data_IF_890740799235
#
_entry.id   IF_890740799235
#
_cell.length_a   1.000
_cell.length_b   1.000
_cell.length_c   1.000
_cell.angle_alpha   90.00
_cell.angle_beta   90.00
_cell.angle_gamma   90.00
#
_symmetry.space_group_name_H-M   'P 1'
#
loop_
_entity.id
_entity.type
_entity.pdbx_description
1 polymer ?
#
# COMPACT_ATOMS: atom_id res chain seq x y z
N UNK A 1 -19.18 -3.80 45.72
CA UNK A 1 -17.80 -3.77 46.44
C UNK A 1 -17.07 -4.53 46.38
N UNK A 2 -15.60 -3.97 45.94
CA UNK A 2 -14.30 -4.35 45.83
C UNK A 2 -14.13 -5.13 44.86
N UNK A 3 -13.51 -4.36 43.78
CA UNK A 3 -12.38 -4.54 42.38
C UNK A 3 -11.24 -4.11 42.18
N UNK A 4 -9.98 -4.66 43.26
CA UNK A 4 -8.90 -3.78 43.46
C UNK A 4 -8.23 -3.11 41.91
N UNK A 5 -7.69 -2.23 42.28
CA UNK A 5 -6.91 -1.22 41.84
C UNK A 5 -5.24 -2.41 41.09
N UNK A 6 -5.17 -2.36 39.85
CA UNK A 6 -4.06 -2.45 39.60
C UNK A 6 -3.91 -1.37 38.39
N UNK A 7 -2.81 -0.34 39.08
CA UNK A 7 -1.97 0.09 38.45
C UNK A 7 -0.95 -0.50 37.82
N UNK A 8 -0.91 -0.45 36.40
CA UNK A 8 0.32 -0.84 35.57
C UNK A 8 1.15 0.73 34.65
N UNK A 9 1.55 1.31 35.07
CA UNK A 9 2.19 2.24 34.46
C UNK A 9 3.13 2.28 33.75
N UNK A 10 3.83 0.50 33.50
CA UNK A 10 5.42 0.09 32.97
C UNK A 10 5.53 0.92 31.35
N UNK A 11 4.39 0.53 30.58
CA UNK A 11 4.51 -0.06 29.60
C UNK A 11 5.15 1.10 28.46
N UNK A 12 5.39 2.87 28.78
CA UNK A 12 5.94 3.21 28.06
C UNK A 12 7.43 3.32 28.63
N UNK A 13 7.73 3.23 29.48
CA UNK A 13 9.36 3.55 30.03
C UNK A 13 10.00 2.27 29.86
N UNK A 14 9.41 1.31 29.96
CA UNK A 14 10.09 0.14 29.83
C UNK A 14 10.59 -0.24 27.97
N UNK A 15 9.94 0.31 27.13
CA UNK A 15 10.38 0.56 26.05
C UNK A 15 11.49 1.57 25.71
N UNK A 16 11.30 2.91 26.07
CA UNK A 16 12.51 3.75 26.08
C UNK A 16 13.38 3.29 26.93
N UNK A 17 13.22 2.59 27.73
CA UNK A 17 14.41 2.05 28.69
C UNK A 17 15.79 0.67 27.77
N UNK A 18 14.53 -0.12 27.47
CA UNK A 18 15.41 -0.74 26.23
C UNK A 18 15.99 -0.28 25.32
N UNK A 19 15.04 0.52 24.48
CA UNK A 19 16.04 1.08 23.91
C UNK A 19 17.27 2.01 23.70
N UNK A 20 17.27 2.66 24.79
CA UNK A 20 18.45 3.30 25.73
C UNK A 20 19.63 2.09 25.94
N UNK A 21 19.53 1.45 26.90
CA UNK A 21 20.36 -0.25 27.12
C UNK A 21 20.84 -0.80 25.72
N UNK A 22 19.93 -1.12 24.59
CA UNK A 22 20.39 -1.60 23.48
C UNK A 22 21.36 -0.47 22.95
N UNK A 23 21.33 0.99 22.84
CA UNK A 23 22.21 2.03 22.26
C UNK A 23 23.30 1.38 22.62
N UNK A 24 23.45 1.31 24.08
CA UNK A 24 24.68 2.17 24.83
C UNK A 24 25.88 0.39 25.24
N UNK A 25 24.90 -0.69 24.93
CA UNK A 25 25.39 -2.03 24.79
C UNK A 25 25.91 -1.80 23.30
N UNK A 26 25.39 -1.28 22.30
CA UNK A 26 26.55 -1.31 21.55
C UNK A 26 27.26 -0.26 20.64
N UNK A 27 27.68 0.28 21.62
CA UNK A 27 28.59 1.55 21.71
C UNK A 27 29.73 0.86 22.75
N UNK A 28 29.85 0.51 23.76
CA UNK A 28 30.28 -0.09 24.45
C UNK A 28 31.16 -1.72 23.51
N UNK A 29 31.07 -2.63 22.80
CA UNK A 29 31.56 -3.41 22.06
C UNK A 29 32.43 -2.59 20.94
N UNK A 30 32.39 -1.95 20.28
CA UNK A 30 32.65 -0.98 19.20
C UNK A 30 34.57 -0.56 19.74
N UNK A 31 34.81 -0.97 21.04
CA UNK A 31 36.18 0.13 21.08
C UNK A 31 37.25 -1.05 21.54
N UNK A 32 37.57 -2.18 21.79
CA UNK A 32 38.55 -3.00 21.77
C UNK A 32 38.84 -3.50 20.50
N UNK A 33 40.22 -3.34 19.96
CA UNK A 33 41.31 -4.52 19.55
C UNK A 33 42.29 -3.68 18.28
N UNK A 34 43.46 -2.57 18.99
CA UNK A 34 43.90 -2.68 17.67
C UNK A 34 45.92 -3.00 18.04
N UNK A 35 46.50 -3.58 17.07
CA UNK A 35 47.89 -4.14 16.89
C UNK A 35 48.13 -5.26 17.90
N UNK A 36 49.96 -5.36 17.67
CA UNK A 36 50.23 -6.48 16.54
C UNK A 36 50.74 -7.42 16.62
N UNK A 37 50.76 -8.21 15.83
CA UNK A 37 51.74 -9.38 15.07
C UNK A 37 53.53 -9.95 15.98
N UNK A 38 54.32 -10.60 16.11
CA UNK A 38 54.64 -12.04 15.27
C UNK A 38 54.96 -13.36 15.48
N UNK A 39 55.15 -14.07 14.28
CA UNK A 39 56.01 -15.57 14.34
C UNK A 39 55.29 -16.96 15.08
N UNK A 40 55.07 -17.94 13.89
CA UNK A 40 55.88 -18.32 13.67
C UNK A 40 55.34 -19.82 12.78
N UNK A 41 55.51 -20.38 11.33
CA UNK A 41 55.69 -21.48 10.97
C UNK A 41 54.95 -22.85 11.22
N UNK A 42 54.35 -23.30 9.99
CA UNK A 42 54.02 -24.48 9.57
C UNK A 42 52.58 -25.14 9.26
N UNK A 43 52.75 -25.86 8.18
CA UNK A 43 52.12 -26.52 7.26
C UNK A 43 51.17 -27.35 8.10
N UNK A 44 49.55 -27.29 7.06
CA UNK A 44 49.11 -28.27 6.21
C UNK A 44 47.55 -28.48 6.57
N UNK A 45 46.72 -28.34 5.03
CA UNK A 45 45.57 -29.14 4.58
C UNK A 45 43.83 -28.52 5.27
N UNK A 46 43.41 -28.23 4.14
CA UNK A 46 42.05 -28.90 4.17
C UNK A 46 40.85 -27.88 4.71
N UNK A 47 39.77 -27.19 3.57
CA UNK A 47 38.77 -27.12 4.00
C UNK A 47 38.22 -25.15 4.20
N UNK A 48 37.25 -25.33 3.27
CA UNK A 48 36.16 -24.28 3.48
C UNK A 48 36.45 -22.72 3.17
N UNK A 49 35.30 -21.86 2.82
CA UNK A 49 34.81 -20.74 2.48
C UNK A 49 35.63 -19.61 1.64
N UNK A 50 35.33 -19.51 0.41
CA UNK A 50 34.93 -18.74 -0.13
C UNK A 50 33.66 -17.91 -0.86
N UNK A 51 33.06 -17.06 -0.22
CA UNK A 51 31.31 -17.20 -1.06
C UNK A 51 31.43 -16.00 -0.28
N UNK A 52 32.35 -14.69 -0.26
CA UNK A 52 31.30 -13.38 0.25
C UNK A 52 32.29 -12.06 -0.55
N UNK A 53 32.13 -12.13 -1.71
CA UNK A 53 32.11 -11.23 -2.97
C UNK A 53 31.73 -11.18 -3.76
N UNK A 54 31.11 -11.55 -4.03
CA UNK A 54 29.98 -11.68 -5.51
C UNK A 54 28.57 -11.35 -5.08
N UNK A 55 28.41 -10.33 -4.49
CA UNK A 55 27.00 -9.55 -4.65
C UNK A 55 26.76 -8.33 -4.94
N UNK A 56 28.11 -7.61 -4.66
CA UNK A 56 27.86 -6.08 -4.63
C UNK A 56 28.22 -5.44 -6.49
N UNK A 57 28.22 -6.61 -7.57
CA UNK A 57 28.12 -6.05 -8.65
C UNK A 57 26.87 -6.23 -9.17
N UNK A 58 25.56 -6.47 -8.66
CA UNK A 58 24.07 -6.79 -9.87
C UNK A 58 23.24 -5.76 -9.40
N UNK A 59 24.06 -4.72 -8.24
CA UNK A 59 22.89 -3.12 -8.50
C UNK A 59 23.31 -1.92 -9.02
N UNK A 60 23.94 -2.25 -9.91
CA UNK A 60 24.30 -1.09 -10.78
C UNK A 60 23.78 -1.57 -12.30
N UNK A 61 22.81 -2.49 -12.35
CA UNK A 61 22.56 -2.81 -14.22
C UNK A 61 20.98 -2.70 -14.08
N UNK A 62 20.33 -2.39 -13.02
CA UNK A 62 18.96 -2.15 -12.86
C UNK A 62 18.63 -0.73 -13.19
N UNK A 63 19.88 0.59 -13.10
CA UNK A 63 19.56 1.67 -13.03
C UNK A 63 19.20 2.54 -14.80
N UNK A 64 20.30 1.51 -15.31
CA UNK A 64 20.33 2.58 -17.08
C UNK A 64 19.02 2.20 -18.27
N UNK A 65 18.01 1.84 -18.08
CA UNK A 65 17.01 0.86 -18.80
C UNK A 65 15.50 1.54 -19.00
N UNK A 66 15.44 2.23 -18.20
CA UNK A 66 14.55 3.37 -17.97
C UNK A 66 14.70 5.00 -18.95
N UNK A 67 15.49 4.81 -19.73
CA UNK A 67 15.74 6.09 -20.46
C UNK A 67 16.06 5.72 -21.87
N UNK A 68 15.26 5.38 -22.53
CA UNK A 68 14.56 5.15 -24.54
C UNK A 68 13.67 5.07 -24.60
N UNK A 69 13.01 5.23 -25.78
CA UNK A 69 11.99 5.37 -26.57
C UNK A 69 10.71 5.53 -25.72
N UNK A 70 10.88 7.15 -26.39
CA UNK A 70 9.26 7.75 -26.78
C UNK A 70 9.14 7.44 -28.42
N UNK A 71 8.63 6.54 -29.22
CA UNK A 71 7.73 6.92 -30.05
C UNK A 71 6.46 7.10 -30.73
N UNK A 72 6.50 8.17 -31.50
CA UNK A 72 5.02 8.62 -32.18
C UNK A 72 4.41 7.74 -32.77
N UNK A 73 2.90 7.56 -32.58
CA UNK A 73 1.85 6.67 -33.32
C UNK A 73 1.52 7.29 -34.65
N UNK A 74 2.11 7.59 -35.66
CA UNK A 74 1.49 8.01 -36.49
C UNK A 74 0.24 7.02 -37.22
N UNK A 75 -1.22 8.13 -37.35
CA UNK A 75 -2.43 7.18 -37.86
C UNK A 75 -2.77 7.78 -39.29
N UNK A 76 -2.67 6.30 -39.88
CA UNK A 76 -2.53 6.43 -41.40
C UNK A 76 -4.29 6.12 -41.65
N UNK A 77 -5.18 6.05 -43.19
CA UNK A 77 -6.01 6.07 -42.76
C UNK A 77 -6.43 5.19 -44.22
N UNK A 78 -7.49 4.04 -44.17
CA UNK A 78 -8.05 3.16 -45.13
C UNK A 78 -8.38 3.96 -46.33
N UNK A 79 -7.95 3.66 -47.77
CA UNK A 79 -8.62 3.66 -48.74
C UNK A 79 -8.68 2.48 -49.56
N UNK A 80 -9.77 2.42 -50.45
CA UNK A 80 -10.36 1.48 -51.41
C UNK A 80 -10.05 2.09 -52.67
N UNK A 81 -9.68 1.40 -53.84
CA UNK A 81 -9.66 1.35 -55.07
C UNK A 81 -9.98 -0.23 -55.81
N UNK A 82 -11.07 -0.30 -55.95
CA UNK A 82 -11.77 -0.18 -57.63
C UNK A 82 -11.08 -0.04 -58.57
N UNK A 83 -12.17 -0.58 -59.75
CA UNK A 83 -11.59 -1.14 -61.28
C UNK A 83 -11.11 -0.14 -62.36
N UNK A 84 -10.75 -0.88 -63.12
CA UNK A 84 -10.97 -0.21 -64.77
C UNK A 84 -9.60 0.20 -65.12
N UNK A 85 -9.59 0.32 -66.44
CA UNK A 85 -9.40 0.77 -67.60
C UNK A 85 -8.29 0.46 -68.08
N UNK A 86 -8.15 -0.18 -69.72
CA UNK A 86 -6.95 -0.44 -70.56
C UNK A 86 -7.53 1.11 -71.66
N UNK A 87 -6.57 1.38 -72.22
CA UNK A 87 -6.25 1.01 -73.64
C UNK A 87 -4.48 0.49 -74.39
N UNK A 88 -4.50 -0.23 -74.86
CA UNK A 88 -3.71 -0.39 -76.68
C UNK A 88 -2.33 0.64 -76.73
N UNK A 89 -1.36 0.31 -76.82
CA UNK A 89 -0.83 0.09 -78.03
C UNK A 89 1.01 0.01 -78.29
N UNK A 90 1.23 -1.14 -78.50
CA UNK A 90 1.97 -1.09 -79.59
C UNK A 90 3.23 -2.35 -79.87
N UNK A 91 2.85 -2.73 -81.35
CA UNK A 91 3.41 -4.05 -81.70
C UNK A 91 4.94 -3.94 -81.41
N UNK A 92 5.70 -5.08 -81.07
CA UNK A 92 6.88 -5.18 -82.11
C UNK A 92 7.21 -7.09 -81.75
N UNK A 93 7.27 -7.80 -82.73
CA UNK A 93 7.47 -9.28 -82.97
C UNK A 93 9.06 -9.68 -82.46
N UNK A 94 9.41 -10.56 -81.84
CA UNK A 94 10.31 -11.21 -81.90
C UNK A 94 11.65 -11.33 -80.48
N UNK A 95 10.75 -12.15 -79.80
CA UNK A 95 12.40 -13.34 -79.26
C UNK A 95 11.66 -14.26 -78.84
N UNK A 96 11.04 -15.60 -78.49
CA UNK A 96 11.12 -16.59 -78.60
C UNK A 96 12.51 -16.77 -77.36
N UNK A 97 12.95 -17.50 -76.38
CA UNK A 97 13.85 -18.47 -75.36
C UNK A 97 14.79 -17.12 -75.07
N UNK A 98 14.53 -16.86 -73.90
CA UNK A 98 15.35 -17.13 -72.94
C UNK A 98 14.59 -16.89 -71.57
N UNK A 99 14.41 -18.37 -71.10
CA UNK A 99 14.37 -18.48 -69.91
C UNK A 99 15.22 -18.17 -68.94
N UNK A 100 15.01 -17.00 -67.71
CA UNK A 100 16.34 -17.12 -67.20
C UNK A 100 16.12 -16.34 -65.98
N UNK A 101 14.90 -15.56 -65.59
CA UNK A 101 14.75 -14.97 -64.43
C UNK A 101 13.16 -15.42 -63.81
N UNK A 102 13.40 -16.61 -62.71
CA UNK A 102 12.82 -16.51 -61.74
C UNK A 102 11.74 -15.56 -61.02
N UNK A 103 10.95 -15.03 -60.80
CA UNK A 103 10.04 -14.74 -60.32
C UNK A 103 9.95 -15.42 -58.86
N UNK A 104 10.63 -14.53 -58.05
CA UNK A 104 10.56 -14.96 -56.94
C UNK A 104 9.15 -16.07 -56.22
N UNK A 105 9.15 -17.44 -56.30
CA UNK A 105 7.79 -18.23 -55.96
C UNK A 105 7.34 -17.27 -54.26
N UNK A 106 6.04 -16.48 -54.54
CA UNK A 106 5.62 -16.08 -53.50
C UNK A 106 5.34 -17.49 -52.36
N UNK A 107 6.80 -16.61 -51.54
CA UNK A 107 6.98 -17.74 -50.24
C UNK A 107 5.53 -17.55 -49.44
N UNK A 108 4.80 -18.35 -49.53
CA UNK A 108 3.42 -18.42 -49.03
C UNK A 108 3.87 -18.20 -47.21
N UNK A 109 3.82 -17.36 -46.68
CA UNK A 109 3.49 -16.58 -45.16
C UNK A 109 3.76 -17.72 -44.46
N UNK A 110 4.76 -17.88 -43.75
CA UNK A 110 5.44 -19.12 -42.96
C UNK A 110 4.17 -18.85 -41.98
N UNK A 111 3.16 -19.70 -41.67
CA UNK A 111 2.08 -19.78 -40.95
C UNK A 111 2.56 -21.19 -40.10
N UNK A 112 2.34 -21.12 -38.30
CA UNK A 112 2.66 -21.98 -37.71
C UNK A 112 1.73 -22.87 -38.09
N UNK A 113 0.60 -22.48 -38.63
CA UNK A 113 -0.50 -23.60 -38.01
C UNK A 113 0.12 -24.71 -39.46
N UNK A 114 0.65 -24.31 -40.30
CA UNK A 114 1.08 -25.23 -41.64
C UNK A 114 1.72 -26.36 -41.05
N UNK A 115 2.24 -25.76 -39.85
CA UNK A 115 3.30 -27.47 -39.23
C UNK A 115 2.94 -28.46 -39.18
N UNK A 116 3.30 -29.82 -39.39
CA UNK A 116 2.68 -31.49 -38.90
C UNK A 116 2.45 -31.00 -36.88
N UNK A 117 1.28 -31.77 -36.90
CA UNK A 117 1.30 -31.76 -35.70
C UNK A 117 1.77 -31.89 -34.33
N UNK A 118 2.79 -33.10 -35.35
CA UNK A 118 3.37 -33.54 -34.02
C UNK A 118 4.87 -32.54 -33.51
N UNK A 119 5.35 -31.61 -34.70
CA UNK A 119 6.20 -30.99 -34.40
C UNK A 119 5.72 -29.25 -33.28
N UNK A 120 4.01 -29.35 -33.85
CA UNK A 120 3.37 -28.50 -32.87
C UNK A 120 3.51 -28.51 -31.32
N UNK A 121 3.10 -29.88 -31.48
CA UNK A 121 2.98 -30.55 -30.00
C UNK A 121 4.66 -30.22 -29.40
N UNK A 122 5.49 -30.52 -29.95
CA UNK A 122 7.02 -30.26 -29.87
C UNK A 122 7.15 -29.10 -28.99
N UNK A 123 6.80 -28.08 -29.93
CA UNK A 123 6.74 -26.83 -29.43
C UNK A 123 6.14 -26.37 -28.52
N UNK A 124 4.77 -26.76 -28.30
CA UNK A 124 4.26 -26.56 -26.72
C UNK A 124 4.87 -27.40 -25.38
N UNK A 125 5.26 -28.32 -25.86
CA UNK A 125 6.30 -29.14 -24.30
C UNK A 125 7.66 -28.38 -24.40
N UNK A 126 7.92 -27.32 -25.12
CA UNK A 126 9.24 -26.98 -24.96
C UNK A 126 9.11 -25.22 -24.22
N UNK A 127 7.37 -24.95 -24.45
CA UNK A 127 6.84 -23.33 -24.20
C UNK A 127 6.60 -23.64 -22.39
N UNK A 128 6.74 -22.17 -22.20
CA UNK A 128 6.26 -22.11 -21.16
C UNK A 128 5.08 -22.18 -20.59
N UNK A 129 4.64 -22.65 -19.59
CA UNK A 129 3.55 -22.44 -19.30
C UNK A 129 2.05 -21.61 -19.52
N UNK A 130 2.29 -20.49 -19.33
CA UNK A 130 1.96 -19.03 -19.31
C UNK A 130 1.87 -18.84 -21.22
N UNK A 131 2.50 -19.19 -21.72
CA UNK A 131 2.82 -18.76 -23.16
C UNK A 131 1.63 -19.95 -23.95
N UNK A 132 1.71 -21.17 -22.95
CA UNK A 132 1.24 -22.14 -23.81
C UNK A 132 -0.61 -21.77 -23.34
N UNK A 133 -1.13 -20.86 -22.78
CA UNK A 133 -2.70 -20.62 -22.24
C UNK A 133 -2.46 -19.48 -23.22
N UNK A 134 -1.50 -18.69 -23.19
CA UNK A 134 -1.59 -17.28 -24.13
C UNK A 134 -1.68 -17.91 -25.64
N UNK A 135 -1.31 -18.72 -26.06
CA UNK A 135 -1.33 -19.47 -27.22
C UNK A 135 -2.33 -19.75 -27.47
N UNK A 136 -3.11 -20.65 -26.88
CA UNK A 136 -4.45 -21.16 -26.65
C UNK A 136 -5.39 -19.93 -26.93
N UNK A 137 -5.20 -18.91 -26.69
CA UNK A 137 -5.92 -17.88 -26.80
C UNK A 137 -5.96 -17.41 -28.10
N UNK A 138 -5.18 -17.06 -29.19
CA UNK A 138 -4.92 -16.99 -30.62
C UNK A 138 -5.94 -17.29 -31.31
N UNK A 139 -5.67 -18.37 -31.62
CA UNK A 139 -6.51 -19.23 -32.17
C UNK A 139 -7.20 -20.76 -32.03
N UNK A 140 -8.35 -21.12 -32.46
CA UNK A 140 -9.19 -22.36 -32.26
C UNK A 140 -8.57 -23.69 -32.62
N UNK A 141 -7.54 -23.39 -33.30
CA UNK A 141 -6.45 -24.55 -33.58
C UNK A 141 -5.79 -24.59 -32.51
N UNK A 142 -5.07 -24.21 -31.97
CA UNK A 142 -4.03 -23.57 -30.52
C UNK A 142 -4.83 -24.16 -29.69
N UNK A 143 -5.98 -23.52 -29.37
CA UNK A 143 -6.64 -23.43 -27.96
C UNK A 143 -7.03 -25.12 -28.03
N UNK A 144 -7.40 -25.93 -28.97
CA UNK A 144 -7.30 -27.42 -29.14
C UNK A 144 -6.29 -28.29 -28.81
N UNK A 145 -5.25 -27.49 -29.32
CA UNK A 145 -3.89 -28.09 -28.84
C UNK A 145 -3.45 -27.83 -27.34
N UNK A 146 -3.69 -26.74 -27.25
CA UNK A 146 -3.22 -26.14 -25.57
C UNK A 146 -4.38 -26.10 -24.74
N UNK A 147 -5.33 -27.61 -25.11
CA UNK A 147 -6.63 -28.00 -24.51
C UNK A 147 -6.13 -28.74 -22.79
N UNK A 148 -6.46 -28.37 -21.27
CA UNK A 148 -6.21 -29.34 -20.59
C UNK A 148 -6.44 -30.91 -20.72
N UNK A 149 -6.58 -31.52 -21.11
CA UNK A 149 -6.59 -32.87 -21.40
C UNK A 149 -5.41 -32.54 -21.99
N UNK A 150 -4.91 -32.56 -23.16
CA UNK A 150 -4.08 -32.54 -23.94
C UNK A 150 -2.68 -32.35 -23.12
N UNK A 151 -2.46 -31.26 -22.72
CA UNK A 151 -1.50 -30.88 -21.64
C UNK A 151 -1.27 -31.44 -20.32
N UNK A 152 -2.27 -32.15 -20.15
CA UNK A 152 -2.36 -33.28 -19.03
C UNK A 152 -1.15 -34.34 -19.77
N UNK A 153 -1.90 -34.78 -20.78
CA UNK A 153 -1.40 -36.24 -21.71
C UNK A 153 -0.06 -35.84 -21.68
N UNK A 154 0.52 -34.47 -22.28
CA UNK A 154 1.56 -33.95 -22.71
C UNK A 154 3.01 -34.13 -21.36
N UNK A 155 2.35 -33.71 -20.25
CA UNK A 155 3.44 -33.16 -19.23
C UNK A 155 2.97 -34.31 -18.06
N UNK A 156 2.13 -34.26 -18.30
CA UNK A 156 1.18 -35.91 -17.22
C UNK A 156 0.70 -35.01 -16.11
N UNK A 157 -0.11 -35.84 -15.37
CA UNK A 157 -1.24 -34.76 -14.27
C UNK A 157 -0.47 -34.72 -12.88
N UNK A 158 0.66 -34.79 -12.50
CA UNK A 158 1.78 -34.31 -11.47
C UNK A 158 2.04 -32.75 -11.74
N UNK A 159 2.59 -33.10 -12.96
CA UNK A 159 4.07 -31.56 -13.56
C UNK A 159 2.81 -30.71 -13.64
N UNK A 160 1.23 -30.90 -14.24
CA UNK A 160 0.50 -29.88 -14.45
C UNK A 160 -0.01 -29.54 -13.21
N UNK A 161 -0.45 -30.17 -12.31
CA UNK A 161 -0.90 -29.76 -10.91
C UNK A 161 0.02 -28.84 -10.47
N UNK A 162 0.99 -28.92 -10.39
CA UNK A 162 2.19 -27.92 -9.93
C UNK A 162 2.74 -27.08 -10.72
N UNK A 163 2.58 -26.63 -12.09
CA UNK A 163 2.89 -25.81 -12.89
C UNK A 163 1.60 -24.73 -12.57
N UNK A 164 -0.24 -25.39 -12.20
CA UNK A 164 -1.04 -24.54 -12.20
C UNK A 164 -1.00 -23.80 -10.41
N UNK A 165 -0.60 -24.46 -9.68
CA UNK A 165 0.06 -24.51 -8.13
C UNK A 165 0.76 -23.21 -8.41
N UNK A 166 2.22 -23.19 -9.11
CA UNK A 166 3.15 -22.29 -8.95
C UNK A 166 2.90 -20.86 -10.17
N UNK A 167 1.70 -21.02 -10.71
CA UNK A 167 1.44 -19.74 -11.54
C UNK A 167 -0.21 -18.93 -11.01
N UNK A 168 -0.12 -17.94 -11.00
CA UNK A 168 -0.67 -17.13 -11.01
C UNK A 168 -2.33 -16.83 -11.50
N UNK A 169 -3.60 -17.27 -11.33
CA UNK A 169 -4.52 -17.64 -12.25
C UNK A 169 -4.56 -16.12 -13.35
N UNK A 170 -4.31 -15.13 -12.72
CA UNK A 170 -5.03 -13.86 -13.42
C UNK A 170 -3.96 -13.42 -14.46
N UNK A 171 -2.76 -13.34 -13.72
CA UNK A 171 -1.52 -12.65 -14.42
C UNK A 171 -0.48 -13.90 -15.19
N UNK A 172 -0.89 -15.06 -14.68
CA UNK A 172 0.05 -16.40 -15.18
C UNK A 172 1.52 -15.89 -14.73
N UNK A 173 1.63 -15.18 -13.92
CA UNK A 173 3.33 -14.71 -13.10
C UNK A 173 3.34 -16.22 -12.55
N UNK A 174 4.68 -16.56 -13.08
CA UNK A 174 5.52 -18.27 -12.19
C UNK A 174 5.59 -17.67 -10.86
N UNK A 175 5.92 -18.40 -9.87
CA UNK A 175 6.54 -18.33 -8.85
C UNK A 175 6.63 -19.81 -8.01
N UNK A 176 8.16 -20.11 -8.00
CA UNK A 176 8.34 -21.60 -7.68
C UNK A 176 7.88 -21.95 -6.42
N UNK A 177 8.84 -20.95 -5.61
CA UNK A 177 8.85 -20.81 -4.18
C UNK A 177 6.92 -20.62 -3.62
N UNK A 178 6.14 -20.82 -4.23
CA UNK A 178 4.55 -19.99 -4.35
C UNK A 178 4.71 -18.89 -2.96
N UNK A 179 5.49 -18.56 -2.50
CA UNK A 179 5.62 -17.84 -1.13
C UNK A 179 4.84 -16.32 -1.59
N UNK A 180 4.82 -15.80 -3.25
CA UNK A 180 4.21 -15.22 -3.30
C UNK A 180 2.80 -15.09 -3.83
N UNK A 181 2.26 -16.25 -3.42
CA UNK A 181 0.69 -16.86 -3.99
C UNK A 181 -0.46 -16.97 -2.97
N UNK A 182 -1.44 -16.51 -2.82
CA UNK A 182 -2.37 -16.70 -2.01
C UNK A 182 -2.95 -17.92 -2.44
N UNK A 183 -3.39 -19.17 -1.39
CA UNK A 183 -4.14 -20.10 -1.57
C UNK A 183 -5.17 -20.06 -1.66
N UNK A 184 -6.11 -20.43 -3.01
CA UNK A 184 -7.44 -20.46 -2.95
C UNK A 184 -8.10 -21.51 -2.44
N UNK A 185 -9.18 -21.34 -1.46
CA UNK A 185 -9.49 -22.46 -0.47
C UNK A 185 -10.79 -22.77 -1.71
N UNK A 186 -10.72 -24.37 -1.42
CA UNK A 186 -11.85 -25.14 -2.34
C UNK A 186 -13.09 -24.75 -2.60
N UNK A 187 -13.46 -24.10 -3.90
CA UNK A 187 -14.92 -23.82 -4.01
C UNK A 187 -15.65 -25.50 -4.03
N UNK A 188 -16.47 -25.42 -2.72
CA UNK A 188 -17.43 -26.35 -2.59
C UNK A 188 -18.31 -26.39 -3.96
N UNK A 189 -18.11 -27.33 -4.64
CA UNK A 189 -19.13 -28.19 -5.66
C UNK A 189 -18.44 -27.81 -7.12
N UNK A 190 -17.40 -27.06 -7.23
CA UNK A 190 -16.88 -26.73 -8.22
C UNK A 190 -15.46 -28.12 -8.64
N UNK A 191 -14.78 -28.80 -9.37
CA UNK A 191 -13.83 -29.56 -9.10
C UNK A 191 -13.07 -29.09 -10.30
N UNK A 192 -12.89 -27.28 -10.45
CA UNK A 192 -11.45 -26.90 -11.24
C UNK A 192 -10.65 -26.51 -10.01
N UNK A 193 -9.54 -26.85 -10.74
CA UNK A 193 -8.05 -26.87 -9.88
C UNK A 193 -7.80 -25.91 -9.44
N UNK A 194 -7.89 -25.99 -8.08
CA UNK A 194 -7.76 -24.15 -7.66
C UNK A 194 -6.62 -23.10 -7.75
N UNK A 195 -6.70 -22.32 -8.78
CA UNK A 195 -5.61 -21.39 -9.63
C UNK A 195 -5.15 -20.60 -8.45
N UNK A 196 -4.19 -20.61 -7.42
CA UNK A 196 -3.55 -19.49 -6.87
C UNK A 196 -3.60 -18.23 -7.36
N UNK A 197 -3.38 -16.78 -6.40
CA UNK A 197 -3.51 -15.87 -7.14
C UNK A 197 -2.03 -14.69 -6.39
N UNK A 198 -1.74 -13.94 -7.27
CA UNK A 198 -0.51 -13.54 -6.48
C UNK A 198 -1.62 -12.27 -5.86
N UNK A 199 -0.13 -11.73 -4.45
CA UNK A 199 -0.84 -10.42 -4.20
C UNK A 199 -1.51 -8.70 -5.00
N UNK A 200 -0.32 -9.14 -5.91
CA UNK A 200 -0.66 -8.04 -6.43
C UNK A 200 -2.26 -8.16 -7.79
N UNK A 201 -2.63 -8.97 -8.11
CA UNK A 201 -3.56 -9.22 -9.02
C UNK A 201 -5.05 -9.41 -7.41
N UNK A 202 -4.63 -10.03 -6.45
CA UNK A 202 -5.36 -10.20 -5.00
C UNK A 202 -5.90 -8.52 -4.92
N UNK A 203 -5.22 -7.54 -4.43
CA UNK A 203 -5.52 -6.42 -4.24
C UNK A 203 -6.10 -5.84 -5.38
N UNK A 204 -5.83 -6.46 -6.58
CA UNK A 204 -6.46 -5.24 -7.70
C UNK A 204 -7.78 -5.91 -7.96
N UNK A 205 -8.43 -7.20 -7.38
CA UNK A 205 -9.47 -7.34 -7.37
C UNK A 205 -10.23 -7.01 -6.02
N UNK A 206 -9.44 -6.65 -4.94
CA UNK A 206 -9.95 -6.52 -3.90
C UNK A 206 -10.81 -7.15 -2.97
N UNK A 207 -9.81 -8.51 -3.43
CA UNK A 207 -9.90 -9.99 -2.72
C UNK A 207 -10.26 -9.78 -1.34
N UNK A 208 -11.39 -10.58 -0.59
CA UNK A 208 -11.97 -10.35 0.62
C UNK A 208 -11.12 -11.31 1.91
N UNK A 209 -9.97 -12.03 0.95
CA UNK A 209 -9.12 -12.62 1.13
C UNK A 209 -8.10 -11.46 2.48
N UNK A 210 -7.43 -11.01 1.20
CA UNK A 210 -6.52 -10.18 1.65
C UNK A 210 -7.00 -8.68 2.42
N UNK A 211 -7.30 -9.18 3.48
CA UNK A 211 -7.83 -8.00 4.54
C UNK A 211 -7.01 -7.58 6.04
N UNK A 212 -6.64 -6.31 6.26
CA UNK A 212 -6.06 -6.21 7.15
C UNK A 212 -6.27 -6.83 8.42
N UNK A 213 -4.94 -7.38 9.26
CA UNK A 213 -5.31 -7.71 10.55
C UNK A 213 -5.56 -9.08 10.50
N UNK A 214 -5.53 -9.81 9.08
CA UNK A 214 -5.79 -11.46 8.73
C UNK A 214 -4.49 -12.21 8.51
N UNK A 215 -4.43 -13.56 9.24
CA UNK A 215 -3.91 -14.18 8.49
C UNK A 215 -3.81 -15.03 6.87
N UNK A 216 -3.61 -14.60 6.02
CA UNK A 216 -3.74 -15.47 4.70
C UNK A 216 -2.74 -16.71 4.15
N UNK A 217 -3.18 -18.07 4.13
CA UNK A 217 -2.69 -18.97 3.44
C UNK A 217 -2.26 -18.94 2.73
N UNK A 218 -1.03 -19.11 2.46
CA UNK A 218 0.15 -18.82 1.19
C UNK A 218 0.10 -20.45 0.53
N UNK A 219 0.25 -20.46 -0.80
CA UNK A 219 0.66 -21.53 -1.65
C UNK A 219 1.41 -22.73 -1.28
N UNK A 220 2.68 -21.97 -0.32
CA UNK A 220 3.62 -23.06 0.21
C UNK A 220 3.20 -23.71 1.47
N UNK A 221 2.09 -23.44 1.80
CA UNK A 221 0.86 -23.96 3.13
C UNK A 221 1.31 -23.09 4.73
N UNK A 222 2.53 -22.38 4.22
CA UNK A 222 2.51 -20.65 4.98
C UNK A 222 1.71 -19.35 5.23
N UNK A 223 1.58 -19.28 6.50
CA UNK A 223 0.58 -18.02 7.10
C UNK A 223 1.33 -17.14 6.63
N UNK A 224 1.08 -15.88 6.32
CA UNK A 224 1.72 -14.69 5.84
C UNK A 224 0.49 -13.53 6.99
N UNK A 225 0.60 -12.55 7.87
CA UNK A 225 0.15 -11.45 8.44
C UNK A 225 -0.01 -10.59 7.38
N UNK A 226 -1.28 -10.11 6.90
CA UNK A 226 -1.61 -8.69 5.71
C UNK A 226 -1.08 -7.44 7.07
N UNK A 227 0.24 -6.76 6.31
CA UNK A 227 0.25 -5.47 7.32
C UNK A 227 -0.54 -4.59 7.09
N UNK A 228 -0.93 -3.90 8.88
CA UNK A 228 -1.43 -2.91 8.93
C UNK A 228 -1.87 -1.75 8.53
N UNK A 229 -0.25 -1.14 7.84
CA UNK A 229 0.16 0.25 7.10
C UNK A 229 -0.23 -0.14 5.25
N UNK A 230 0.60 -1.45 5.20
CA UNK A 230 0.53 -1.13 3.72
C UNK A 230 -0.42 -2.06 2.87
N UNK A 231 -1.14 -2.79 3.84
CA UNK A 231 -2.11 -3.77 3.16
C UNK A 231 -1.88 -5.22 2.47
N UNK A 232 0.14 -4.77 2.81
CA UNK A 232 0.29 -6.16 1.85
C UNK A 232 0.66 -7.22 2.76
N UNK A 233 0.74 -8.22 3.20
CA UNK A 233 1.46 -9.63 3.15
C UNK A 233 2.46 -9.89 3.69
N UNK A 234 3.06 -9.91 4.57
CA UNK A 234 4.05 -10.13 5.17
C UNK A 234 4.86 -11.49 4.89
N UNK A 235 5.44 -11.42 3.73
CA UNK A 235 6.76 -12.97 3.31
C UNK A 235 7.90 -13.04 3.92
N UNK A 236 8.43 -11.76 4.18
CA UNK A 236 9.62 -11.39 4.33
C UNK A 236 9.56 -9.90 5.40
N UNK A 237 10.71 -10.03 6.05
CA UNK A 237 11.06 -8.72 6.78
C UNK A 237 9.83 -8.04 7.94
N UNK A 238 9.81 -9.35 8.92
CA UNK A 238 8.37 -8.84 10.04
C UNK A 238 9.37 -8.21 11.26
N UNK A 239 8.94 -6.65 11.51
CA UNK A 239 9.54 -5.78 12.79
C UNK A 239 9.42 -6.82 13.73
N UNK A 240 10.80 -6.70 14.56
CA UNK A 240 10.73 -7.93 15.95
C UNK A 240 9.79 -7.64 16.96
N UNK A 241 9.15 -5.87 16.77
CA UNK A 241 8.39 -5.82 18.12
C UNK A 241 6.98 -5.88 17.61
N UNK A 242 6.38 -6.29 16.37
CA UNK A 242 5.00 -6.23 16.11
C UNK A 242 4.84 -7.20 14.58
N UNK A 243 4.69 -8.40 14.66
CA UNK A 243 4.71 -9.30 13.46
C UNK A 243 3.40 -8.90 12.50
N UNK A 244 2.71 -8.03 12.70
CA UNK A 244 1.54 -7.31 12.01
C UNK A 244 1.55 -6.26 10.78
N UNK A 245 2.95 -5.99 11.24
CA UNK A 245 4.00 -4.58 10.72
C UNK A 245 4.98 -5.00 9.84
N UNK A 246 5.41 -4.68 8.05
CA UNK A 246 6.67 -4.83 7.81
C UNK A 246 7.99 -3.94 8.61
N UNK A 247 8.84 -4.02 8.41
CA UNK A 247 10.47 -2.90 9.41
C UNK A 247 9.74 -1.70 8.93
N UNK A 248 9.61 -1.66 7.64
CA UNK A 248 9.83 -0.13 7.59
C UNK A 248 8.57 0.92 7.55
N UNK A 249 7.32 0.21 7.65
CA UNK A 249 5.82 0.45 7.36
C UNK A 249 5.88 0.83 9.22
N UNK A 250 6.38 0.15 10.11
CA UNK A 250 6.30 0.02 11.29
C UNK A 250 7.16 1.47 11.62
N UNK A 251 8.12 1.36 11.25
CA UNK A 251 9.32 2.87 11.19
C UNK A 251 7.41 4.13 10.98
N UNK A 252 7.70 4.24 10.06
CA UNK A 252 6.42 4.99 9.47
C UNK A 252 5.22 5.50 10.62
N UNK A 253 4.97 4.38 10.89
CA UNK A 253 3.82 3.62 11.89
C UNK A 253 3.69 4.95 13.12
N UNK A 254 5.52 4.34 13.46
CA UNK A 254 5.54 5.03 14.62
C UNK A 254 6.11 6.58 15.12
N UNK A 255 6.46 6.97 13.77
CA UNK A 255 6.39 8.44 13.43
C UNK A 255 5.20 8.94 13.30
N UNK A 256 3.85 8.68 12.64
CA UNK A 256 2.68 8.86 13.25
C UNK A 256 1.88 8.92 14.10
N UNK A 257 2.52 7.67 15.02
CA UNK A 257 2.00 7.85 16.79
C UNK A 257 2.92 9.36 17.48
N UNK A 258 3.77 9.36 17.19
CA UNK A 258 5.03 10.37 17.60
C UNK A 258 4.36 11.96 17.14
N UNK A 259 4.03 11.84 16.19
CA UNK A 259 3.64 12.94 15.35
C UNK A 259 1.80 13.42 16.19
N UNK A 260 1.20 12.39 16.61
CA UNK A 260 -0.34 12.24 17.02
C UNK A 260 0.40 12.84 18.05
N UNK A 261 0.80 12.50 18.86
CA UNK A 261 1.04 13.00 20.54
C UNK A 261 2.18 14.13 20.31
N UNK A 262 2.77 14.54 19.59
CA UNK A 262 3.23 16.24 19.73
C UNK A 262 1.76 17.10 19.31
N UNK A 263 0.91 16.68 18.56
CA UNK A 263 -0.23 17.56 17.77
C UNK A 263 -1.15 17.33 18.93
N UNK A 264 -1.34 16.23 20.04
CA UNK A 264 -2.09 16.49 21.32
C UNK A 264 -1.73 17.40 22.20
N UNK A 265 -0.70 17.72 22.42
CA UNK A 265 0.18 18.50 23.47
C UNK A 265 -0.30 19.97 23.24
N UNK A 266 0.10 20.33 21.41
CA UNK A 266 -0.15 21.18 20.95
C UNK A 266 -1.20 22.05 21.22
N UNK A 267 -2.23 21.34 20.61
CA UNK A 267 -4.18 21.20 21.24
C UNK A 267 -4.36 21.45 22.69
N UNK A 268 -4.00 21.05 23.61
CA UNK A 268 -3.75 20.99 24.51
C UNK A 268 -3.20 22.49 25.02
N UNK A 269 -2.27 22.84 24.77
CA UNK A 269 -1.49 23.83 24.82
C UNK A 269 -2.47 24.73 24.41
N UNK A 270 -2.75 25.18 23.32
CA UNK A 270 -3.86 25.89 22.91
C UNK A 270 -5.58 26.04 23.41
N UNK A 271 -5.41 24.95 23.77
CA UNK A 271 -7.26 24.78 24.30
C UNK A 271 -7.02 25.54 26.02
N UNK A 272 -6.04 25.71 26.54
CA UNK A 272 -5.55 26.15 28.05
C UNK A 272 -5.33 27.30 27.75
N UNK A 273 -4.82 27.81 26.59
CA UNK A 273 -4.14 29.66 26.78
C UNK A 273 -5.46 30.41 26.18
N UNK A 274 -6.12 29.59 25.01
CA UNK A 274 -7.54 30.06 24.58
C UNK A 274 -8.49 30.13 25.84
N UNK A 275 -8.68 29.42 26.47
CA UNK A 275 -9.55 29.35 27.67
C UNK A 275 -9.14 30.56 28.74
N UNK A 276 -7.64 30.53 28.96
CA UNK A 276 -7.20 31.60 29.80
C UNK A 276 -7.70 33.27 29.56
N UNK A 277 -7.02 33.15 28.37
CA UNK A 277 -7.60 34.82 27.78
C UNK A 277 -9.03 34.97 27.40
N UNK A 278 -9.42 34.24 27.24
CA UNK A 278 -11.21 34.10 27.57
C UNK A 278 -11.97 34.99 28.93
N UNK A 279 -11.14 34.19 29.89
CA UNK A 279 -11.73 34.19 31.04
C UNK A 279 -10.97 35.45 31.57
N UNK A 280 -9.83 35.83 31.37
CA UNK A 280 -8.81 37.32 31.52
C UNK A 280 -9.33 38.20 30.51
N UNK A 281 -9.81 38.22 29.40
CA UNK A 281 -10.37 39.47 28.91
C UNK A 281 -11.87 39.67 28.71
N UNK A 282 -12.89 38.45 28.70
CA UNK A 282 -14.19 38.99 28.16
C UNK A 282 -15.01 37.45 29.63
N UNK A 283 -14.19 38.08 31.10
CA UNK A 283 -14.92 37.64 31.73
C UNK A 283 -16.84 38.14 31.81
N UNK A 284 -17.35 39.31 31.15
CA UNK A 284 -18.79 40.15 31.31
C UNK A 284 -19.30 39.46 30.26
N UNK A 285 -18.25 38.28 29.13
CA UNK A 285 -19.31 38.49 27.82
C UNK A 285 -19.98 36.90 28.36
N UNK A 286 -21.17 36.21 28.17
CA UNK A 286 -21.92 35.57 28.51
C UNK A 286 -21.34 34.47 27.35
N UNK A 287 -21.58 35.08 26.28
CA UNK A 287 -21.27 34.03 24.98
C UNK A 287 -19.49 33.77 24.39
N UNK A 288 -19.08 33.97 25.20
CA UNK A 288 -17.82 33.81 25.12
C UNK A 288 -17.31 32.99 26.20
N UNK A 289 -17.73 33.42 27.50
CA UNK A 289 -16.82 32.22 28.99
C UNK A 289 -18.05 31.40 29.03
N UNK A 290 -19.42 31.44 29.20
CA UNK A 290 -20.16 30.11 29.18
C UNK A 290 -19.13 28.86 28.24
N UNK A 291 -19.37 29.09 26.78
CA UNK A 291 -18.92 28.13 25.85
C UNK A 291 -17.42 27.48 25.98
N UNK A 292 -16.74 28.43 26.66
CA UNK A 292 -15.04 28.24 27.38
C UNK A 292 -15.15 27.64 28.38
N UNK A 293 -15.75 27.79 29.30
CA UNK A 293 -15.33 26.84 30.54
C UNK A 293 -16.13 25.47 30.40
N UNK A 294 -16.93 25.70 30.01
CA UNK A 294 -17.70 24.10 28.78
C UNK A 294 -16.83 23.28 28.25
N UNK A 295 -16.19 24.02 27.42
CA UNK A 295 -15.32 22.91 26.49
C UNK A 295 -13.84 23.06 26.92
N UNK A 296 -13.16 23.26 28.25
CA UNK A 296 -12.46 23.52 29.32
C UNK A 296 -12.29 22.16 29.82
N UNK A 297 -13.53 21.88 30.50
CA UNK A 297 -14.19 20.77 31.26
C UNK A 297 -14.45 19.61 30.14
N UNK A 298 -14.72 19.48 29.27
CA UNK A 298 -14.72 18.74 28.19
C UNK A 298 -13.36 18.29 27.87
N UNK A 299 -12.37 19.24 27.63
CA UNK A 299 -10.97 18.55 27.35
C UNK A 299 -10.35 17.61 27.96
N UNK A 300 -10.57 18.57 29.83
CA UNK A 300 -10.25 17.19 30.50
C UNK A 300 -10.85 15.84 30.59
N UNK A 301 -12.01 15.97 30.41
CA UNK A 301 -12.79 14.99 30.33
C UNK A 301 -12.23 14.22 28.83
N UNK A 302 -11.72 14.69 27.80
CA UNK A 302 -11.11 14.02 26.68
C UNK A 302 -9.57 13.32 26.94
N UNK A 303 -8.75 14.39 27.92
CA UNK A 303 -7.61 13.81 28.48
C UNK A 303 -7.50 12.82 29.28
N UNK A 304 -9.04 12.26 29.98
CA UNK A 304 -9.30 11.38 30.63
C UNK A 304 -9.71 10.20 29.86
N UNK A 305 -10.44 10.33 29.16
CA UNK A 305 -10.32 9.68 27.72
C UNK A 305 -9.30 8.88 27.47
N UNK A 306 -8.26 9.62 27.04
CA UNK A 306 -6.90 9.51 26.64
C UNK A 306 -6.29 8.58 27.37
N UNK A 307 -6.05 9.10 28.77
CA UNK A 307 -5.37 8.63 29.83
C UNK A 307 -5.66 7.26 30.57
N UNK A 308 -7.12 6.76 30.63
CA UNK A 308 -7.75 5.81 31.66
C UNK A 308 -8.17 4.58 30.61
N UNK A 309 -8.20 5.04 29.33
CA UNK A 309 -8.60 3.72 28.37
C UNK A 309 -7.60 2.90 27.68
N UNK A 310 -7.99 1.38 28.45
CA UNK A 310 -7.41 0.35 27.57
C UNK A 310 -7.77 0.26 26.16
N UNK A 311 -6.34 -0.76 25.41
CA UNK A 311 -6.91 -0.57 24.17
C UNK A 311 -7.91 -1.57 23.19
N UNK A 312 -9.00 -2.10 24.13
CA UNK A 312 -9.66 -3.01 23.62
C UNK A 312 -10.93 -2.62 23.09
N UNK A 313 -11.68 -1.71 23.14
CA UNK A 313 -13.35 -1.39 22.33
C UNK A 313 -13.20 0.17 22.07
N UNK A 314 -12.90 0.75 20.96
CA UNK A 314 -13.62 2.38 21.23
C UNK A 314 -14.72 2.58 20.10
N UNK A 315 -15.88 3.33 20.56
CA UNK A 315 -17.19 3.20 20.46
C UNK A 315 -16.34 5.11 19.77
N UNK A 316 -16.05 4.96 18.56
CA UNK A 316 -16.12 5.94 17.37
C UNK A 316 -16.90 7.29 17.59
N UNK A 317 -18.22 6.84 17.65
CA UNK A 317 -19.48 7.34 17.99
C UNK A 317 -18.98 8.77 19.09
N UNK A 318 -18.31 8.28 20.16
CA UNK A 318 -18.54 8.87 21.70
C UNK A 318 -17.43 10.08 21.76
N UNK A 319 -16.01 9.90 20.65
CA UNK A 319 -15.24 10.61 20.55
C UNK A 319 -15.35 11.47 19.28
N UNK A 320 -16.60 11.24 18.43
CA UNK A 320 -17.09 12.17 17.43
C UNK A 320 -17.65 13.05 17.90
N UNK A 321 -18.64 12.77 18.79
CA UNK A 321 -19.44 13.56 19.24
C UNK A 321 -19.11 14.34 20.14
N UNK A 322 -18.24 14.22 21.10
CA UNK A 322 -17.40 14.97 22.15
C UNK A 322 -16.77 16.32 21.16
N UNK A 323 -15.77 15.90 20.03
CA UNK A 323 -15.28 16.62 18.96
C UNK A 323 -15.78 17.52 18.00
N UNK A 324 -17.36 16.95 18.12
CA UNK A 324 -18.40 17.98 17.26
C UNK A 324 -19.27 19.28 18.60
N UNK A 325 -18.91 18.60 19.54
CA UNK A 325 -19.87 19.53 20.67
C UNK A 325 -18.67 20.78 20.87
N UNK A 326 -17.56 20.05 21.36
CA UNK A 326 -16.17 21.09 21.52
C UNK A 326 -16.21 22.22 20.27
N UNK A 327 -16.36 21.67 19.09
CA UNK A 327 -16.25 22.36 17.72
C UNK A 327 -17.07 23.58 18.26
N UNK A 328 -18.51 22.85 18.50
CA UNK A 328 -19.68 23.96 18.58
C UNK A 328 -19.56 25.12 19.27
N UNK A 329 -18.81 24.95 20.52
CA UNK A 329 -18.95 25.53 21.72
C UNK A 329 -18.07 26.66 21.19
N UNK A 330 -17.03 26.65 20.49
CA UNK A 330 -15.35 27.38 20.16
C UNK A 330 -16.44 28.41 18.99
N UNK A 331 -17.84 28.09 18.20
CA UNK A 331 -18.08 29.15 17.33
C UNK A 331 -18.88 30.55 18.30
N UNK A 332 -19.50 30.54 19.16
CA UNK A 332 -20.08 32.00 19.20
C UNK A 332 -18.87 32.56 19.94
N UNK A 333 -17.41 32.22 20.77
CA UNK A 333 -16.40 32.73 20.77
C UNK A 333 -15.70 33.84 19.76
N UNK A 334 -15.71 32.73 18.86
CA UNK A 334 -15.25 33.57 17.17
C UNK A 334 -16.01 34.19 17.11
N UNK A 335 -17.61 34.57 16.89
CA UNK A 335 -18.41 35.08 16.18
C UNK A 335 -18.27 35.92 16.96
N UNK A 336 -18.31 36.23 18.19
CA UNK A 336 -18.78 37.62 19.10
C UNK A 336 -17.35 38.80 18.86
N UNK A 337 -15.99 37.91 19.08
CA UNK A 337 -15.16 38.69 18.72
C UNK A 337 -15.10 39.09 17.39
N UNK A 338 -15.33 38.78 16.72
CA UNK A 338 -15.44 39.39 14.89
C UNK A 338 -16.20 40.10 14.60
N UNK A 339 -17.48 39.90 15.80
CA UNK A 339 -18.34 41.33 15.39
C UNK A 339 -18.43 42.64 16.55
N UNK A 340 -17.69 42.38 17.52
CA UNK A 340 -16.72 42.91 17.91
C UNK A 340 -16.00 44.07 17.53
N UNK A 341 -15.07 43.56 17.08
CA UNK A 341 -14.12 44.64 15.69
C UNK A 341 -14.66 44.89 14.60
N UNK A 342 -15.66 44.37 14.27
CA UNK A 342 -16.19 44.79 13.47
C UNK A 342 -16.85 46.07 13.25
N UNK A 343 -18.01 45.83 14.11
CA UNK A 343 -18.59 47.25 14.44
C UNK A 343 -17.43 48.09 15.69
N UNK A 344 -16.58 48.16 15.47
CA UNK A 344 -15.68 49.12 15.99
C UNK A 344 -14.47 49.89 14.97
N UNK A 345 -14.98 49.83 13.58
CA UNK A 345 -14.20 50.47 12.79
C UNK A 345 -13.17 51.47 12.37
N UNK A 346 -13.33 52.52 13.64
CA UNK A 346 -12.27 53.43 13.87
C UNK A 346 -11.53 53.77 14.43
N UNK A 347 -11.40 52.63 15.22
CA UNK A 347 -10.60 52.58 16.88
C UNK A 347 -9.63 51.23 16.35
N UNK A 348 -8.37 51.78 16.80
CA UNK A 348 -7.29 50.48 16.92
C UNK A 348 -7.83 49.20 17.71
N UNK A 349 -7.91 48.25 17.22
CA UNK A 349 -8.04 47.01 18.06
C UNK A 349 -7.01 46.48 18.85
N UNK A 350 -7.02 46.53 20.44
CA UNK A 350 -6.48 46.16 21.37
C UNK A 350 -5.36 44.68 20.84
N UNK A 351 -4.25 44.72 21.13
CA UNK A 351 -3.66 43.50 20.79
C UNK A 351 -3.77 42.22 21.45
N UNK A 352 -4.37 42.16 22.75
CA UNK A 352 -4.74 40.91 23.78
C UNK A 352 -6.16 40.19 22.63
N UNK A 353 -7.32 41.53 21.74
CA UNK A 353 -8.18 41.14 21.20
C UNK A 353 -8.04 40.20 20.13
N UNK A 354 -6.84 40.76 19.05
CA UNK A 354 -6.41 40.37 18.27
C UNK A 354 -5.55 38.65 18.30
N UNK A 355 -4.80 38.80 19.84
CA UNK A 355 -4.37 37.43 20.10
C UNK A 355 -5.33 36.37 20.07
N UNK A 356 -6.40 36.96 21.20
CA UNK A 356 -7.19 35.94 21.59
C UNK A 356 -8.11 35.24 20.63
N UNK A 357 -8.26 36.39 19.03
CA UNK A 357 -9.18 35.68 18.23
C UNK A 357 -8.22 34.87 16.99
N UNK A 358 -7.13 35.38 17.21
CA UNK A 358 -5.70 33.96 16.56
C UNK A 358 -5.92 32.87 17.37
N UNK A 359 -5.76 32.74 18.65
CA UNK A 359 -6.08 31.05 19.43
C UNK A 359 -7.08 31.03 19.16
N UNK A 360 -8.27 31.36 19.24
CA UNK A 360 -9.90 31.02 18.95
C UNK A 360 -9.74 30.60 17.72
N UNK A 361 -9.35 30.99 17.18
CA UNK A 361 -9.26 30.42 15.68
C UNK A 361 -8.21 29.42 15.46
N UNK A 362 -7.56 29.18 15.89
CA UNK A 362 -6.37 28.20 15.66
C UNK A 362 -6.76 27.04 16.38
N UNK A 363 -7.35 27.21 17.58
CA UNK A 363 -7.93 26.04 18.13
C UNK A 363 -9.50 25.55 17.91
N UNK A 364 -10.13 26.58 17.11
CA UNK A 364 -10.95 26.06 16.22
C UNK A 364 -10.95 25.05 15.07
N UNK A 365 -9.23 25.45 14.65
CA UNK A 365 -8.90 24.77 13.08
C UNK A 365 -8.74 23.63 13.39
N UNK A 366 -7.89 23.18 14.30
CA UNK A 366 -7.37 21.83 15.34
C UNK A 366 -8.35 20.97 15.50
N UNK A 367 -9.58 21.36 16.20
CA UNK A 367 -11.08 21.02 16.55
C UNK A 367 -11.37 20.84 14.76
N UNK A 368 -11.63 21.54 14.42
CA UNK A 368 -12.52 20.93 13.03
C UNK A 368 -11.29 19.71 12.00
N UNK A 369 -9.87 19.52 12.10
CA UNK A 369 -9.09 18.54 11.64
C UNK A 369 -9.59 17.69 12.19
N UNK A 370 -9.74 17.60 13.69
CA UNK A 370 -10.44 16.34 14.31
C UNK A 370 -12.00 15.84 14.23
N UNK A 371 -12.44 16.80 13.94
CA UNK A 371 -13.78 16.38 13.36
C UNK A 371 -14.30 15.65 12.42
N UNK A 372 -13.22 16.05 11.51
CA UNK A 372 -13.07 15.52 10.07
C UNK A 372 -12.15 14.07 9.72
N UNK A 373 -11.45 14.22 10.87
CA UNK A 373 -10.45 12.78 10.83
C UNK A 373 -11.58 11.81 11.50
N UNK A 374 -12.43 11.88 12.58
CA UNK A 374 -13.79 11.40 13.37
C UNK A 374 -14.19 10.47 12.38
N UNK A 375 -14.24 11.85 11.41
CA UNK A 375 -15.86 11.46 10.93
C UNK A 375 -15.44 10.28 9.64
N UNK A 376 -13.98 10.86 9.10
CA UNK A 376 -13.26 9.40 8.17
C UNK A 376 -13.27 8.21 8.46
N UNK A 377 -12.83 7.69 10.51
CA UNK A 377 -12.93 6.99 10.76
C UNK A 377 -13.91 6.57 11.19
N UNK A 378 -14.82 7.40 11.08
CA UNK A 378 -16.76 6.92 11.42
C UNK A 378 -17.16 6.18 9.93
N UNK A 379 -16.58 7.06 8.69
CA UNK A 379 -17.23 6.51 7.51
C UNK A 379 -16.71 4.87 6.80
N UNK A 380 -15.76 4.51 8.23
CA UNK A 380 -14.85 2.75 7.77
C UNK A 380 -13.96 3.13 6.79
N UNK A 381 -12.94 4.25 6.40
CA UNK A 381 -12.11 4.92 5.45
C UNK A 381 -11.17 3.74 5.40
N UNK A 382 -10.72 2.51 4.73
CA UNK A 382 -9.91 1.53 4.62
C UNK A 382 -8.81 2.38 3.55
N UNK A 383 -7.60 3.05 4.73
CA UNK A 383 -6.58 3.64 5.01
C UNK A 383 -5.91 2.79 3.65
N UNK A 384 -5.69 1.24 3.66
CA UNK A 384 -4.49 0.59 2.77
C UNK A 384 -5.01 0.92 1.48
N UNK A 385 -6.00 1.33 0.63
CA UNK A 385 -6.27 1.01 -0.57
C UNK A 385 -5.31 2.23 -0.79
N UNK A 386 -4.66 2.94 -0.30
CA UNK A 386 -3.92 4.06 -0.78
C UNK A 386 -2.69 3.39 -1.97
N UNK A 387 -2.28 2.09 -1.21
CA UNK A 387 -1.42 1.34 -2.05
C UNK A 387 -2.15 0.23 -2.63
N UNK A 388 -2.91 0.15 -3.19
CA UNK A 388 -3.57 -0.43 -4.56
C UNK A 388 -3.11 -0.31 -5.89
N UNK A 389 -2.56 -0.95 -6.61
CA UNK A 389 -2.17 -0.98 -8.02
C UNK A 389 -3.86 -0.17 -8.57
N UNK A 390 -3.39 0.43 -9.56
CA UNK A 390 -4.54 0.66 -10.88
C UNK A 390 -5.63 1.81 -10.23
N UNK A 391 -5.49 2.67 -9.20
CA UNK A 391 -6.27 3.46 -8.47
C UNK A 391 -5.83 4.82 -9.09
N UNK A 392 -7.19 5.12 -9.74
CA UNK A 392 -6.60 6.40 -10.01
C UNK A 392 -6.40 7.62 -9.39
N UNK A 393 -5.40 8.67 -10.01
CA UNK A 393 -4.93 9.13 -9.42
C UNK A 393 -5.30 10.29 -8.54
N UNK A 394 -6.56 10.90 -8.56
CA UNK A 394 -7.38 11.33 -7.65
C UNK A 394 -7.62 10.59 -6.76
N UNK A 395 -7.85 9.51 -6.67
CA UNK A 395 -9.00 8.57 -5.48
C UNK A 395 -7.33 8.14 -5.16
N UNK A 396 -6.06 8.12 -5.31
CA UNK A 396 -4.94 8.40 -4.48
C UNK A 396 -4.78 9.63 -3.73
N UNK A 397 -5.07 10.66 -4.26
CA UNK A 397 -4.83 11.78 -3.60
C UNK A 397 -5.96 11.70 -2.51
N UNK A 398 -7.43 11.35 -2.64
CA UNK A 398 -8.20 11.38 -1.38
C UNK A 398 -7.52 10.36 -0.55
N UNK A 399 -7.13 9.09 -1.09
CA UNK A 399 -6.98 8.31 0.00
C UNK A 399 -5.45 8.66 1.36
N UNK A 400 -4.55 9.71 0.54
CA UNK A 400 -3.73 10.22 1.26
C UNK A 400 -4.38 11.54 2.34
N UNK A 401 -5.20 12.41 1.55
CA UNK A 401 -5.51 12.98 2.41
C UNK A 401 -6.70 12.86 3.58
N UNK A 402 -7.42 11.30 3.13
CA UNK A 402 -8.00 10.25 4.85
C UNK A 402 -7.30 9.97 5.31
N UNK A 403 -5.70 9.80 5.21
CA UNK A 403 -4.98 9.10 5.87
C UNK A 403 -4.40 9.82 6.90
N UNK A 404 -4.26 11.27 6.20
CA UNK A 404 -3.57 12.39 7.24
C UNK A 404 -4.64 12.63 7.88
N UNK A 405 -5.96 13.16 7.49
CA UNK A 405 -6.63 13.41 8.54
C UNK A 405 -6.97 11.83 9.99
N UNK A 406 -7.16 10.61 9.45
CA UNK A 406 -7.06 9.67 10.37
C UNK A 406 -5.72 9.97 11.56
N UNK A 407 -4.33 10.32 10.92
CA UNK A 407 -3.09 9.65 11.91
C UNK A 407 -3.18 11.54 12.35
N UNK A 408 -4.31 12.23 11.99
CA UNK A 408 -4.16 13.68 12.72
C UNK A 408 -4.93 13.61 13.88
N UNK A 409 -5.59 12.54 13.63
CA UNK A 409 -6.50 12.65 14.91
C UNK A 409 -6.39 11.02 16.17
N UNK A 410 -6.20 9.63 15.41
CA UNK A 410 -6.30 8.60 15.88
C UNK A 410 -5.47 7.64 15.27
N UNK A 411 -3.81 7.72 15.11
CA UNK A 411 -3.03 6.72 14.13
C UNK A 411 -3.25 5.38 14.77
N UNK A 412 -3.67 4.89 15.71
CA UNK A 412 -3.89 3.36 16.21
C UNK A 412 -5.23 3.55 15.62
N UNK A 413 -6.24 3.79 15.00
CA UNK A 413 -6.75 3.68 14.17
C UNK A 413 -6.93 2.13 13.16
N UNK A 414 -5.21 2.10 12.80
CA UNK A 414 -4.52 1.04 12.07
C UNK A 414 -4.79 -0.13 12.53
N UNK A 415 -4.79 -0.20 14.15
CA UNK A 415 -4.75 -1.30 15.21
C UNK A 415 -5.89 -2.55 14.83
N UNK A 416 -6.98 -1.90 14.37
CA UNK A 416 -8.42 -2.33 14.45
C UNK A 416 -8.42 -3.52 13.19
N UNK A 417 -8.91 -5.10 13.55
CA UNK A 417 -9.27 -5.22 12.30
C UNK A 417 -10.34 -5.18 11.26
N UNK A 418 -10.22 -4.99 10.37
CA UNK A 418 -11.02 -4.69 9.20
C UNK A 418 -12.20 -5.90 8.22
N UNK A 419 -13.10 -6.35 8.84
CA UNK A 419 -13.98 -5.33 9.33
C UNK A 419 -13.72 -5.85 10.81
N UNK A 420 -14.34 -4.06 11.77
CA UNK A 420 -14.68 -4.69 13.02
C UNK A 420 -15.25 -5.92 13.70
N UNK A 421 -15.07 -6.45 14.53
CA UNK A 421 -15.27 -7.55 15.36
C UNK A 421 -16.75 -6.86 16.16
N UNK A 422 -17.75 -6.75 15.49
CA UNK A 422 -19.45 -6.78 15.79
C UNK A 422 -20.16 -7.59 16.96
N UNK A 423 -19.31 -8.42 17.23
CA UNK A 423 -19.60 -9.67 18.19
C UNK A 423 -19.38 -9.07 19.98
#
# INVERSE_FOLDING_TARGET
MHGLIGLSSGGLSETIRNSIQDSISSLANSNDHANPNPNNNNNHNLGSIKEEKEQDAIGDLQKGVAESVEVEFVRTKGRSLESDTEPENNLDPDNIALQGLRKPKNRDPHHLLNLPPEILLHIIRCTAFADIISLGRTCRALHSIASPAQIRLLLGPQAVRDLVQSHCRSCLVYNELRNNLILSPPLAGQGTPFPNQCFTCARKANDGRVRVGRKVNLADNAMAWVCRWCGWPICAAQAHVHEQFHQPCYKSYNNALLFFFILGWLQLSLGIVAAALAWRYFRGAVMVFAPTVTSFLLLWICLGFLLLRGNRRRTYNSTFCLELIMTGLWIPPVYYIATEIKDDFGAPVPRSVQASLAFFCLNLLFRFFNLLGNLTIFLGADLTRRHRPDVSILKKAWYKVACFLVFWTYPQALEQKFPPDYL
#
